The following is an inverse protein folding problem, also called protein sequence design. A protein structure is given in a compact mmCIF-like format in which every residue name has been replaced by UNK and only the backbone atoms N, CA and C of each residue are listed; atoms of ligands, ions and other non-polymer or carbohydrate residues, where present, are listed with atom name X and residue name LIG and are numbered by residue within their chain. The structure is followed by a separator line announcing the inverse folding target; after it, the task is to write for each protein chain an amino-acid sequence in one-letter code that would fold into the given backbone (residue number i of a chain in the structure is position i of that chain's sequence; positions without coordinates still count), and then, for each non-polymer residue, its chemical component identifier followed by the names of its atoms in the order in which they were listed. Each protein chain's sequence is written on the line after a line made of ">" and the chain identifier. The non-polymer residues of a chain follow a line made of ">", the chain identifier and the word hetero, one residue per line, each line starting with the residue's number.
data_IF_152099626440
#
_entry.id   IF_152099626440
#
_cell.length_a   1.000
_cell.length_b   1.000
_cell.length_c   1.000
_cell.angle_alpha   90.00
_cell.angle_beta   90.00
_cell.angle_gamma   90.00
#
_symmetry.space_group_name_H-M   'P 1'
#
loop_
_entity.id
_entity.type
_entity.pdbx_description
1 polymer ?
#
# COMPACT_ATOMS: atom_id res chain seq x y z
N UNK A 1 0.66 -3.25 -4.22
CA UNK A 1 0.27 -1.47 -3.74
C UNK A 1 1.38 -1.24 -2.87
N UNK A 2 1.74 0.02 -2.54
CA UNK A 2 2.33 0.64 -1.26
C UNK A 2 2.12 0.39 -0.41
N UNK A 3 2.81 0.33 0.77
CA UNK A 3 2.25 0.16 2.27
C UNK A 3 3.43 -0.23 2.91
N UNK A 4 3.42 0.75 3.90
CA UNK A 4 4.39 1.07 5.23
C UNK A 4 3.66 0.24 6.60
N UNK A 5 4.41 -0.20 7.33
CA UNK A 5 3.64 -0.49 8.63
C UNK A 5 4.68 -0.09 9.65
N UNK A 6 4.49 0.52 10.43
CA UNK A 6 5.68 0.91 11.25
C UNK A 6 6.95 0.88 10.95
N UNK A 7 7.22 1.73 9.92
CA UNK A 7 8.72 2.07 9.42
C UNK A 7 9.12 2.53 9.61
N UNK A 8 10.59 2.99 10.12
CA UNK A 8 11.29 4.03 10.47
C UNK A 8 11.19 5.09 9.54
N UNK A 9 11.22 6.16 9.47
CA UNK A 9 11.54 7.56 8.54
C UNK A 9 11.49 8.55 8.73
N UNK A 10 12.58 9.62 8.03
CA UNK A 10 12.71 11.14 8.68
C UNK A 10 11.90 12.07 8.16
N UNK A 11 11.38 12.64 8.67
CA UNK A 11 10.67 14.12 8.05
C UNK A 11 11.48 15.37 7.80
N UNK A 12 11.61 15.20 6.37
CA UNK A 12 12.92 16.33 5.44
C UNK A 12 12.14 17.70 6.20
N UNK A 13 10.41 17.56 5.44
CA UNK A 13 10.31 18.98 5.13
C UNK A 13 8.67 19.00 5.59
N UNK A 14 7.76 19.81 6.21
CA UNK A 14 6.48 20.10 6.17
C UNK A 14 6.24 21.53 5.67
N UNK A 15 5.77 21.45 5.01
CA UNK A 15 4.88 22.56 3.74
C UNK A 15 3.17 22.95 4.00
N UNK A 16 3.21 24.04 4.58
CA UNK A 16 1.53 24.51 5.09
C UNK A 16 1.56 25.42 3.93
N UNK A 17 0.33 24.34 3.11
CA UNK A 17 -0.68 25.93 2.20
C UNK A 17 -2.61 25.50 2.24
N UNK A 18 -2.34 26.61 1.84
CA UNK A 18 -4.01 26.96 1.94
C UNK A 18 -5.04 26.09 0.64
N UNK A 19 -5.77 24.99 0.34
CA UNK A 19 -6.85 24.42 -0.49
C UNK A 19 -7.72 24.98 -0.18
N UNK A 20 -8.21 25.60 -1.88
CA UNK A 20 -9.20 26.11 -1.97
C UNK A 20 -10.33 24.79 -2.42
N UNK A 21 -11.46 24.56 -2.07
CA UNK A 21 -12.42 23.68 -2.58
C UNK A 21 -13.91 24.94 -2.78
N UNK A 22 -14.18 25.44 -3.93
CA UNK A 22 -14.85 26.48 -4.35
C UNK A 22 -14.80 27.81 -3.53
N UNK A 23 -15.48 28.00 -2.39
CA UNK A 23 -14.97 29.33 -1.67
C UNK A 23 -14.72 29.28 -0.49
N UNK A 24 -14.66 27.66 -0.02
CA UNK A 24 -14.43 27.10 1.51
C UNK A 24 -12.24 27.37 1.15
N UNK A 25 -11.95 27.61 2.39
CA UNK A 25 -10.56 27.48 2.33
C UNK A 25 -10.44 26.48 3.38
N UNK A 26 -9.59 25.41 3.13
CA UNK A 26 -9.05 24.25 3.81
C UNK A 26 -7.69 24.75 4.12
N UNK A 27 -6.98 24.32 5.81
CA UNK A 27 -5.68 24.36 5.29
C UNK A 27 -5.16 22.62 4.96
N UNK A 28 -4.06 22.77 4.25
CA UNK A 28 -3.29 21.51 4.01
C UNK A 28 -1.75 21.64 4.23
N UNK A 29 -1.33 20.21 4.09
CA UNK A 29 0.25 20.17 4.53
C UNK A 29 0.83 19.27 3.30
N UNK A 30 1.84 19.43 2.67
CA UNK A 30 3.00 18.40 1.78
C UNK A 30 4.14 18.45 2.70
N UNK A 31 4.26 17.10 3.08
CA UNK A 31 4.95 16.36 4.02
C UNK A 31 6.53 15.35 3.18
N UNK A 32 7.53 15.93 3.65
CA UNK A 32 8.64 14.89 2.71
C UNK A 32 8.63 13.80 3.65
N UNK A 33 8.71 12.83 3.35
CA UNK A 33 9.65 12.10 4.20
C UNK A 33 10.82 11.13 3.16
N UNK A 34 12.02 10.50 4.05
CA UNK A 34 12.95 9.93 3.71
C UNK A 34 13.41 8.97 4.46
N UNK A 35 13.10 7.74 3.67
CA UNK A 35 13.08 6.39 4.65
C UNK A 35 13.90 5.26 3.67
N UNK A 36 14.45 4.36 4.23
CA UNK A 36 15.10 3.02 3.48
C UNK A 36 14.15 1.78 3.67
N UNK A 37 13.95 1.14 2.18
CA UNK A 37 12.77 0.09 2.22
C UNK A 37 13.26 -1.09 1.90
N UNK A 38 13.30 -1.87 1.86
CA UNK A 38 13.89 -3.13 0.73
C UNK A 38 13.33 -3.05 -0.74
N UNK A 39 14.38 -3.85 -1.83
CA UNK A 39 14.22 -3.77 -2.85
C UNK A 39 12.32 -3.97 -3.64
N UNK A 40 12.25 -5.04 -2.56
CA UNK A 40 10.51 -5.41 -3.00
C UNK A 40 9.46 -4.00 -3.22
N UNK A 41 9.99 -2.76 -2.09
CA UNK A 41 8.93 -2.04 -2.54
C UNK A 41 8.83 -1.38 -3.75
N UNK A 42 9.78 -1.52 -5.03
CA UNK A 42 9.54 -1.45 -6.10
C UNK A 42 8.91 -2.05 -7.02
N UNK A 43 7.91 -3.42 -6.84
CA UNK A 43 7.27 -3.99 -6.95
C UNK A 43 5.42 -3.44 -7.13
N UNK A 44 5.57 -2.43 -6.17
CA UNK A 44 4.70 -1.35 -6.14
C UNK A 44 4.43 -0.51 -7.10
N UNK A 45 5.11 -0.16 -7.90
CA UNK A 45 4.98 0.73 -8.79
C UNK A 45 5.58 0.15 -10.37
N UNK A 46 6.24 -1.08 -10.37
CA UNK A 46 6.68 -1.68 -11.43
C UNK A 46 6.77 -3.07 -11.71
N UNK A 47 6.53 -4.13 -11.78
CA UNK A 47 7.17 -5.42 -11.85
C UNK A 47 7.94 -6.06 -12.13
N UNK A 48 8.62 -5.12 -13.30
CA UNK A 48 10.11 -5.62 -13.90
C UNK A 48 11.43 -4.53 -13.09
N UNK A 49 10.67 -3.38 -12.36
CA UNK A 49 11.96 -2.11 -12.11
C UNK A 49 12.68 -3.07 -10.89
N UNK A 50 12.70 -3.83 -10.04
CA UNK A 50 13.19 -4.33 -9.33
C UNK A 50 14.34 -5.30 -10.05
N UNK A 51 13.97 -6.10 -10.93
CA UNK A 51 15.17 -6.61 -12.05
C UNK A 51 15.80 -6.08 -12.76
N UNK A 52 15.30 -4.67 -13.26
CA UNK A 52 16.55 -3.92 -13.95
C UNK A 52 17.23 -3.25 -12.87
N UNK A 53 16.85 -2.77 -11.99
CA UNK A 53 17.98 -2.10 -10.98
C UNK A 53 18.86 -3.27 -10.47
N UNK A 54 18.07 -4.43 -10.04
CA UNK A 54 19.19 -5.06 -9.26
C UNK A 54 19.49 -6.74 -9.88
N UNK A 55 19.94 -7.50 -9.38
CA UNK A 55 21.07 -8.31 -9.43
C UNK A 55 20.99 -9.20 -8.58
N UNK A 56 22.03 -10.41 -8.70
CA UNK A 56 22.11 -11.37 -7.74
C UNK A 56 23.88 -11.14 -7.39
N UNK A 57 24.86 -11.26 -6.96
CA UNK A 57 25.66 -10.75 -6.33
C UNK A 57 26.64 -11.94 -7.09
N UNK A 58 27.42 -12.08 -7.44
CA UNK A 58 28.43 -12.10 -8.71
C UNK A 58 29.50 -13.06 -7.61
N UNK A 59 30.35 -14.47 -7.77
CA UNK A 59 30.52 -15.22 -7.19
C UNK A 59 32.29 -14.29 -6.88
N UNK A 60 32.48 -13.95 -5.38
CA UNK A 60 33.46 -13.53 -5.00
C UNK A 60 32.81 -12.12 -4.41
N UNK A 61 31.86 -11.23 -5.00
CA UNK A 61 31.15 -10.22 -4.31
C UNK A 61 30.70 -9.96 -2.89
N UNK A 62 30.65 -9.78 -2.10
CA UNK A 62 31.11 -9.99 -0.59
C UNK A 62 29.04 -10.41 -0.66
N UNK A 63 28.72 -11.60 -0.08
CA UNK A 63 27.65 -11.74 0.14
C UNK A 63 27.36 -11.30 1.76
N UNK A 64 26.98 -10.10 1.56
CA UNK A 64 26.62 -9.59 3.15
C UNK A 64 25.32 -9.66 3.41
N UNK A 65 25.04 -10.57 4.66
CA UNK A 65 24.18 -11.21 5.10
C UNK A 65 23.02 -11.48 4.46
N UNK A 66 22.51 -13.05 4.80
CA UNK A 66 21.50 -13.73 4.40
C UNK A 66 20.37 -12.76 4.58
N UNK A 67 19.29 -12.40 3.59
CA UNK A 67 18.03 -12.54 3.67
C UNK A 67 17.87 -11.57 4.08
N UNK A 68 17.65 -10.50 3.30
CA UNK A 68 16.74 -9.17 3.11
C UNK A 68 16.28 -8.82 1.68
N UNK A 69 14.99 -9.69 1.19
CA UNK A 69 14.68 -9.83 0.05
C UNK A 69 14.97 -11.53 -0.81
N UNK A 70 13.68 -12.42 -0.55
CA UNK A 70 13.75 -13.79 -0.90
C UNK A 70 14.27 -14.20 -1.89
N UNK A 71 14.40 -13.49 -2.67
CA UNK A 71 14.90 -13.76 -4.32
C UNK A 71 16.47 -13.26 -4.49
N UNK A 72 17.10 -13.02 -3.81
CA UNK A 72 18.34 -12.61 -3.38
C UNK A 72 19.04 -11.67 -4.27
N UNK A 73 18.18 -10.45 -4.69
CA UNK A 73 18.67 -9.26 -5.63
C UNK A 73 19.27 -8.53 -5.01
N UNK A 74 20.34 -8.60 -4.67
CA UNK A 74 21.26 -8.01 -3.77
C UNK A 74 22.36 -6.82 -4.26
N UNK A 75 22.82 -7.21 -5.21
CA UNK A 75 23.82 -6.26 -5.75
C UNK A 75 23.15 -5.38 -6.75
N UNK A 76 23.44 -3.88 -6.89
CA UNK A 76 22.59 -2.90 -7.88
C UNK A 76 23.55 -3.72 -8.99
N UNK A 77 22.77 -3.11 -10.55
CA UNK A 77 22.88 -2.94 -11.66
C UNK A 77 23.77 -1.73 -12.09
N UNK A 78 23.38 -1.06 -12.00
CA UNK A 78 23.59 0.69 -12.80
C UNK A 78 24.28 1.46 -11.07
N UNK A 79 25.26 1.22 -10.31
CA UNK A 79 25.67 1.61 -9.83
C UNK A 79 26.06 3.54 -10.01
N UNK A 80 26.54 3.54 -11.00
CA UNK A 80 26.32 4.91 -11.30
C UNK A 80 25.12 5.82 -11.91
N UNK A 81 23.77 5.39 -11.54
CA UNK A 81 22.73 5.49 -12.05
C UNK A 81 22.45 7.06 -11.05
N UNK A 82 22.31 8.20 -11.30
CA UNK A 82 21.31 9.27 -10.24
C UNK A 82 19.74 8.33 -10.03
N UNK A 83 19.54 9.14 -8.63
CA UNK A 83 18.45 8.57 -8.31
C UNK A 83 17.36 8.95 -9.12
N UNK A 84 16.03 7.79 -9.46
CA UNK A 84 15.06 8.10 -10.12
C UNK A 84 14.05 8.43 -9.51
N UNK A 85 13.20 9.56 -10.41
CA UNK A 85 11.73 10.09 -10.19
C UNK A 85 11.51 9.37 -11.23
N UNK A 86 9.96 8.85 -9.99
CA UNK A 86 8.93 7.88 -10.62
C UNK A 86 7.55 9.06 -10.60
N UNK A 87 6.92 9.60 -11.45
CA UNK A 87 6.10 10.15 -11.83
C UNK A 87 4.35 9.52 -11.46
N UNK A 88 4.51 8.56 -10.81
CA UNK A 88 3.50 7.54 -9.96
C UNK A 88 2.30 8.63 -8.74
N UNK A 89 1.51 8.20 -8.49
CA UNK A 89 0.65 9.17 -7.24
C UNK A 89 -0.04 8.32 -6.98
N UNK A 90 -0.16 7.67 -5.82
CA UNK A 90 -0.87 7.05 -5.00
C UNK A 90 -2.15 8.14 -3.82
N UNK A 91 -3.50 7.70 -4.41
CA UNK A 91 -4.55 8.58 -3.41
C UNK A 91 -5.22 7.56 -2.53
N UNK A 92 -5.74 8.15 -1.58
CA UNK A 92 -7.14 7.73 -0.12
C UNK A 92 -6.34 7.11 0.57
N UNK A 93 -4.78 7.05 0.77
CA UNK A 93 -3.91 6.42 1.94
C UNK A 93 -4.41 7.31 3.33
N UNK A 94 -5.12 6.13 4.12
CA UNK A 94 -4.67 6.67 5.55
C UNK A 94 -3.38 6.56 6.37
N UNK A 95 -3.07 7.69 6.75
CA UNK A 95 -1.30 8.04 7.42
C UNK A 95 -1.21 7.99 8.89
N UNK A 96 -0.23 7.02 9.29
CA UNK A 96 -0.24 7.16 11.05
C UNK A 96 1.34 7.42 11.04
N UNK A 97 1.37 8.52 11.65
CA UNK A 97 3.00 9.05 12.19
C UNK A 97 2.50 9.05 13.80
N UNK A 98 3.44 8.13 14.40
CA UNK A 98 4.22 7.69 15.68
C UNK A 98 5.29 8.21 16.05
N UNK A 99 6.12 8.83 17.33
CA UNK A 99 7.36 8.86 17.49
C UNK A 99 8.03 7.77 18.05
N UNK A 100 9.20 7.14 17.86
CA UNK A 100 10.15 6.46 18.06
C UNK A 100 9.97 5.42 19.20
N UNK A 101 9.71 6.29 20.43
CA UNK A 101 9.43 5.45 21.83
C UNK A 101 7.77 5.46 22.02
N UNK A 102 7.55 5.28 20.59
CA UNK A 102 5.63 5.22 20.96
C UNK A 102 4.95 6.25 21.74
N UNK A 103 5.29 7.11 22.28
CA UNK A 103 4.94 7.59 23.20
C UNK A 103 3.75 8.54 23.12
N UNK A 104 2.63 8.53 23.15
CA UNK A 104 1.40 9.57 22.80
C UNK A 104 0.57 8.95 21.91
N UNK A 105 -0.62 9.51 21.17
CA UNK A 105 -1.40 9.01 20.48
C UNK A 105 -0.69 9.39 19.05
N UNK A 106 -0.96 8.53 17.84
CA UNK A 106 -0.21 8.79 16.92
C UNK A 106 -1.16 10.27 15.73
N UNK A 107 -0.56 10.23 15.12
CA UNK A 107 -1.16 11.81 13.92
C UNK A 107 -1.61 10.59 12.86
N UNK A 108 -3.09 10.74 12.66
CA UNK A 108 -3.80 10.22 12.12
C UNK A 108 -4.41 11.30 10.91
N UNK A 109 -3.53 11.16 9.82
CA UNK A 109 -3.99 11.55 8.55
C UNK A 109 -4.97 10.72 7.10
N UNK A 110 -5.94 11.10 6.98
CA UNK A 110 -6.94 10.80 5.94
C UNK A 110 -6.90 11.36 4.96
N UNK A 111 -7.38 9.93 3.60
CA UNK A 111 -7.33 10.59 2.42
C UNK A 111 -6.12 11.06 1.88
N UNK A 112 -4.68 11.09 2.13
CA UNK A 112 -3.21 11.34 1.81
C UNK A 112 -3.17 11.13 0.33
N UNK A 113 -2.34 11.70 -0.11
CA UNK A 113 -1.77 11.57 -1.93
C UNK A 113 -0.21 11.81 -1.45
N UNK A 114 -0.10 10.37 -2.08
CA UNK A 114 1.40 9.95 -1.98
C UNK A 114 1.82 10.55 -3.17
N UNK A 115 2.93 11.72 -3.98
CA UNK A 115 3.31 11.65 -5.09
C UNK A 115 4.79 12.10 -4.51
N UNK A 116 5.47 12.32 -5.82
CA UNK A 116 7.44 12.49 -6.39
C UNK A 116 7.98 11.71 -5.70
N UNK A 117 7.66 10.58 -5.90
CA UNK A 117 9.02 9.55 -5.39
C UNK A 117 10.10 9.79 -6.46
N UNK A 118 11.17 9.73 -5.02
CA UNK A 118 12.44 9.94 -5.64
C UNK A 118 13.32 8.19 -5.19
N UNK A 119 14.46 7.42 -5.76
CA UNK A 119 14.34 6.35 -5.60
C UNK A 119 16.05 5.94 -5.88
N UNK A 120 16.68 5.69 -4.58
CA UNK A 120 18.05 5.69 -4.95
C UNK A 120 18.45 3.90 -4.65
N UNK A 121 18.83 3.00 -5.47
CA UNK A 121 19.02 1.60 -5.04
C UNK A 121 20.75 1.55 -4.24
N UNK A 122 20.44 1.00 -3.41
CA UNK A 122 21.60 0.75 -2.54
C UNK A 122 22.32 -0.56 -2.42
N UNK A 123 23.60 -1.22 -2.23
CA UNK A 123 24.04 -2.39 -1.96
C UNK A 123 22.92 -2.63 -0.73
N UNK A 124 23.24 -4.28 -1.07
CA UNK A 124 22.33 -5.09 0.46
C UNK A 124 20.85 -5.00 0.02
N UNK A 125 20.50 -4.80 -1.51
CA UNK A 125 19.36 -5.11 -1.77
C UNK A 125 17.91 -3.77 -1.01
N UNK A 126 18.89 -3.01 -0.78
CA UNK A 126 17.67 -1.79 -0.05
C UNK A 126 17.53 -0.76 -1.31
N UNK A 127 16.52 0.14 -0.96
CA UNK A 127 16.31 1.73 -1.24
C UNK A 127 16.44 2.98 -0.45
N UNK A 128 17.58 3.91 -0.73
CA UNK A 128 16.78 5.01 0.09
C UNK A 128 15.81 5.55 -1.11
N UNK A 129 14.60 5.97 0.17
CA UNK A 129 13.33 6.49 -0.90
C UNK A 129 13.20 7.78 -0.14
N UNK A 130 12.39 9.04 -1.19
CA UNK A 130 12.02 10.14 -1.00
C UNK A 130 10.74 10.15 -1.47
N UNK A 131 9.55 10.83 -0.67
CA UNK A 131 8.36 10.65 -1.32
C UNK A 131 7.66 12.19 -0.69
N UNK A 132 6.78 12.51 -0.85
CA UNK A 132 5.85 13.74 -0.24
C UNK A 132 4.40 13.04 -0.22
N UNK A 133 3.91 13.30 0.87
CA UNK A 133 2.57 13.11 1.32
C UNK A 133 1.89 14.27 1.16
N UNK A 134 0.88 14.24 0.64
CA UNK A 134 -0.55 15.64 0.91
C UNK A 134 -1.10 15.48 1.41
N UNK A 135 -2.08 15.82 1.95
CA UNK A 135 -3.26 16.11 3.19
C UNK A 135 -3.49 17.15 3.38
N UNK A 136 -5.12 16.80 3.66
CA UNK A 136 -5.94 18.80 4.37
C UNK A 136 -5.27 18.27 5.95
N UNK A 137 -5.34 19.23 6.97
CA UNK A 137 -4.70 18.92 8.32
C UNK A 137 -5.60 20.15 8.85
N UNK A 138 -5.66 19.64 10.12
CA UNK A 138 -6.72 21.00 11.16
C UNK A 138 -5.53 21.63 11.79
N UNK A 139 -5.90 22.90 12.28
CA UNK A 139 -4.59 23.41 12.98
C UNK A 139 -3.61 22.63 13.99
N UNK A 140 -4.19 22.03 14.42
CA UNK A 140 -3.52 20.81 16.27
C UNK A 140 -2.65 20.45 15.25
N UNK A 141 -3.08 19.35 14.22
CA UNK A 141 -2.55 18.75 13.57
C UNK A 141 -1.04 19.11 13.06
N UNK A 142 -1.04 20.01 12.64
CA UNK A 142 -0.29 21.01 11.91
C UNK A 142 0.48 21.47 13.06
N UNK A 143 0.50 21.64 14.27
CA UNK A 143 1.30 21.86 15.27
C UNK A 143 2.10 20.50 15.51
N UNK A 144 1.30 19.81 16.02
CA UNK A 144 1.94 18.19 16.00
C UNK A 144 3.34 17.53 14.94
N UNK A 145 2.24 17.85 13.78
CA UNK A 145 3.36 17.43 12.59
C UNK A 145 4.87 18.57 12.26
N UNK A 146 4.64 19.68 13.21
CA UNK A 146 5.79 20.85 13.29
C UNK A 146 6.56 19.99 14.39
N UNK A 147 5.94 19.71 15.29
CA UNK A 147 6.85 19.04 16.69
C UNK A 147 8.05 17.86 16.05
N UNK A 148 6.31 17.23 15.06
CA UNK A 148 7.30 15.51 14.57
C UNK A 148 8.34 16.28 14.02
N UNK A 149 8.26 17.07 12.93
CA UNK A 149 9.44 17.67 12.15
C UNK A 149 10.48 17.48 12.95
N UNK A 150 10.92 18.89 14.41
CA UNK A 150 12.20 18.55 15.39
C UNK A 150 12.66 17.66 15.58
N UNK A 151 11.54 16.77 15.86
CA UNK A 151 12.22 15.25 16.27
C UNK A 151 13.13 14.62 15.50
N UNK A 152 12.35 14.59 14.02
CA UNK A 152 13.58 14.05 12.46
C UNK A 152 13.11 12.88 12.55
N UNK A 153 13.05 11.71 12.84
CA UNK A 153 12.38 10.14 12.79
C UNK A 153 11.24 10.22 13.56
N UNK A 154 10.44 9.68 13.00
CA UNK A 154 9.03 8.52 12.68
C UNK A 154 8.99 7.67 13.17
N UNK A 155 8.20 6.45 13.43
CA UNK A 155 7.35 5.62 12.76
C UNK A 155 6.07 5.85 12.06
N UNK A 156 6.50 5.57 10.87
CA UNK A 156 5.42 5.98 9.19
C UNK A 156 4.82 4.54 9.03
N UNK A 157 3.24 4.64 9.22
CA UNK A 157 2.28 3.73 8.85
C UNK A 157 1.71 4.10 7.59
N UNK A 158 1.39 3.24 6.40
CA UNK A 158 0.47 3.52 5.24
C UNK A 158 -0.26 2.51 4.90
N UNK A 159 -1.14 2.81 5.21
CA UNK A 159 -2.54 2.18 4.51
C UNK A 159 -3.38 2.48 3.73
N UNK A 160 -3.30 1.30 2.59
CA UNK A 160 -3.71 1.34 1.04
C UNK A 160 -5.16 1.90 1.13
N UNK A 161 -6.21 2.25 0.59
CA UNK A 161 -7.59 2.35 0.39
C UNK A 161 -7.73 0.68 0.16
N UNK A 162 -9.35 0.26 1.16
CA UNK A 162 -9.77 -0.65 0.13
C UNK A 162 -9.88 -0.96 -1.05
N UNK A 163 -9.98 -1.67 -2.11
CA UNK A 163 -10.31 -1.94 -3.44
C UNK A 163 -11.84 -1.85 -3.00
N UNK A 164 -12.37 -0.83 -4.03
CA UNK A 164 -13.96 -1.27 -3.97
C UNK A 164 -14.59 -2.38 -4.83
N UNK A 165 -13.49 -3.61 -5.02
CA UNK A 165 -14.22 -4.56 -5.56
C UNK A 165 -13.47 -5.72 -5.06
N UNK A 166 -13.37 -5.89 -3.93
CA UNK A 166 -12.92 -7.02 -2.75
C UNK A 166 -14.09 -7.59 -1.95
N UNK A 167 -14.91 -6.51 -2.04
CA UNK A 167 -16.18 -6.40 -1.15
C UNK A 167 -17.15 -7.58 -2.19
N UNK A 168 -17.03 -7.87 -3.78
CA UNK A 168 -17.35 -8.59 -4.71
C UNK A 168 -17.29 -9.97 -4.61
N UNK A 169 -16.10 -10.23 -3.80
CA UNK A 169 -15.61 -11.65 -4.05
C UNK A 169 -15.85 -12.54 -2.95
N UNK A 170 -16.12 -11.83 -1.83
CA UNK A 170 -17.05 -13.05 -0.32
C UNK A 170 -18.47 -12.85 -0.67
N UNK A 171 -19.17 -12.39 -1.01
CA UNK A 171 -20.66 -12.82 -1.70
C UNK A 171 -20.92 -13.95 -2.17
N UNK A 172 -20.24 -14.79 -2.91
CA UNK A 172 -20.22 -15.73 -3.79
C UNK A 172 -20.15 -17.04 -3.19
N UNK A 173 -18.89 -17.22 -2.25
CA UNK A 173 -19.09 -18.40 -1.49
C UNK A 173 -20.36 -19.19 -0.68
N UNK A 174 -21.33 -18.16 -0.46
CA UNK A 174 -22.09 -18.48 0.44
C UNK A 174 -23.81 -18.73 -0.57
N UNK A 175 -23.39 -19.14 -2.20
CA UNK A 175 -24.95 -19.02 -2.74
C UNK A 175 -24.66 -20.53 -3.55
N UNK A 176 -23.75 -21.10 -3.40
CA UNK A 176 -23.61 -22.92 -4.32
C UNK A 176 -24.05 -23.34 -3.70
N UNK A 177 -24.31 -23.40 -2.43
CA UNK A 177 -25.06 -24.82 -1.91
C UNK A 177 -26.52 -24.51 -1.32
N UNK A 178 -27.53 -22.74 -2.14
CA UNK A 178 -28.83 -23.53 -2.08
C UNK A 178 -28.92 -23.92 -3.34
N UNK A 179 -28.88 -23.88 -4.50
CA UNK A 179 -29.11 -24.05 -5.88
C UNK A 179 -28.74 -25.37 -5.97
N UNK A 180 -28.27 -26.42 -5.28
CA UNK A 180 -27.76 -27.52 -5.56
C UNK A 180 -29.29 -28.75 -4.40
N UNK A 181 -29.75 -28.11 -3.66
CA UNK A 181 -30.62 -28.50 -2.95
C UNK A 181 -32.14 -28.30 -3.44
N UNK A 182 -32.45 -27.04 -4.40
CA UNK A 182 -33.52 -26.71 -4.75
C UNK A 182 -33.47 -27.07 -6.33
N UNK A 183 -32.66 -27.45 -6.99
CA UNK A 183 -32.24 -28.13 -8.05
C UNK A 183 -32.72 -29.80 -8.16
N UNK A 184 -32.60 -30.51 -6.89
CA UNK A 184 -32.43 -31.95 -6.51
C UNK A 184 -34.45 -31.61 -5.96
N UNK A 185 -34.88 -31.01 -5.45
CA UNK A 185 -36.23 -31.28 -4.89
C UNK A 185 -36.88 -30.63 -5.86
N UNK A 186 -36.54 -29.48 -6.93
CA UNK A 186 -37.67 -29.66 -8.06
C UNK A 186 -37.59 -30.87 -9.32
N UNK A 187 -36.53 -31.42 -9.20
CA UNK A 187 -36.28 -32.77 -10.06
C UNK A 187 -37.01 -33.72 -9.57
N UNK A 188 -37.31 -33.98 -8.05
CA UNK A 188 -38.01 -35.24 -7.36
C UNK A 188 -39.95 -34.87 -7.23
N UNK A 189 -39.84 -33.05 -7.62
CA UNK A 189 -41.45 -32.81 -8.39
C UNK A 189 -41.85 -33.26 -9.01
N UNK A 190 -41.03 -32.77 -10.29
CA UNK A 190 -41.02 -33.21 -11.45
C UNK A 190 -41.10 -34.87 -12.00
N UNK A 191 -40.41 -35.71 -11.26
CA UNK A 191 -40.89 -37.04 -11.52
C UNK A 191 -42.44 -37.64 -10.63
N UNK A 192 -42.51 -36.92 -9.57
CA UNK A 192 -43.88 -37.38 -8.74
C UNK A 192 -45.43 -36.83 -9.74
N UNK A 193 -45.15 -35.76 -10.42
CA UNK A 193 -45.86 -35.52 -11.44
C UNK A 193 -46.03 -36.09 -12.67
N UNK A 194 -44.74 -36.91 -12.71
CA UNK A 194 -44.36 -37.69 -13.97
C UNK A 194 -45.17 -39.10 -14.02
N UNK A 195 -45.21 -39.87 -12.61
CA UNK A 195 -45.85 -40.83 -11.87
C UNK A 195 -47.32 -40.51 -11.79
N UNK A 196 -47.79 -39.38 -11.64
CA UNK A 196 -49.50 -39.36 -11.02
C UNK A 196 -50.12 -38.97 -12.82
N UNK A 197 -49.34 -38.75 -13.75
CA UNK A 197 -50.07 -38.44 -15.15
C UNK A 197 -49.87 -40.13 -15.72
N UNK A 198 -49.01 -40.87 -15.24
CA UNK A 198 -49.25 -42.27 -15.85
C UNK A 198 -50.24 -43.50 -15.69
N UNK A 199 -50.87 -42.80 -14.18
CA UNK A 199 -51.52 -42.92 -13.58
C UNK A 199 -53.17 -43.00 -13.55
N UNK A 200 -53.58 -41.97 -14.47
CA UNK A 200 -54.56 -41.26 -15.17
C UNK A 200 -55.23 -41.61 -16.24
N UNK A 201 -53.83 -42.46 -17.06
CA UNK A 201 -54.32 -43.00 -18.79
C UNK A 201 -54.17 -44.02 -18.44
N UNK A 202 -54.82 -45.19 -17.77
CA UNK A 202 -54.94 -46.63 -17.83
C UNK A 202 -56.41 -46.70 -16.98
#
# INVERSE_FOLDING_TARGET
>A
MFQLDKHEASIANVNQRIQRHGEERQLAADIKFVLSVGNEALDSFDSTLRHDLFRKPAKGEQQDLPQIGGDGLTAVKHPALEPLKLSHEFTGFEMHLAGLLQAGEPIVLVDVKLKRFVIEPKEGGSLAMSFTASAEVEPQELAELSEALIREDVLLTLIAPKRAGAAAEDLTEGSDTLDAQDAENAAAELARLAEAGQKAAA
#
